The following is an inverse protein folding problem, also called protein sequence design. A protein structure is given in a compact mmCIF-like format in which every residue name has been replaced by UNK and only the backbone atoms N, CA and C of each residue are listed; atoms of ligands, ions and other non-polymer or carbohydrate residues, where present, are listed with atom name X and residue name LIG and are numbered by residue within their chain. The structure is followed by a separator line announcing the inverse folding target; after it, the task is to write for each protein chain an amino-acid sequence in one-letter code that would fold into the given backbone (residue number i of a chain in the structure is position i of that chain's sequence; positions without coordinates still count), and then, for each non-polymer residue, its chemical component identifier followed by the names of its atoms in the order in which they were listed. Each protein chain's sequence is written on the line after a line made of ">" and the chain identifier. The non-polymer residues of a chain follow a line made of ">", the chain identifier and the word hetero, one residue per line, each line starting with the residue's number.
data_IF_674132618378
#
_entry.id   IF_674132618378
#
_cell.length_a   1.000
_cell.length_b   1.000
_cell.length_c   1.000
_cell.angle_alpha   90.00
_cell.angle_beta   90.00
_cell.angle_gamma   90.00
#
_symmetry.space_group_name_H-M   'P 1'
#
loop_
_entity.id
_entity.type
_entity.pdbx_description
1 polymer ?
#
# COMPACT_ATOMS: atom_id res chain seq x y z
N UNK A 1 -8.67 -21.97 26.04
CA UNK A 1 -8.93 -22.44 25.30
C UNK A 1 -8.16 -22.69 23.74
N UNK A 2 -8.35 -21.28 23.46
CA UNK A 2 -8.74 -20.65 22.01
C UNK A 2 -7.13 -20.26 22.00
N UNK A 3 -5.85 -20.41 22.56
CA UNK A 3 -4.85 -20.36 22.95
C UNK A 3 -3.94 -21.92 22.87
N UNK A 4 -4.53 -22.08 23.44
CA UNK A 4 -4.33 -24.12 22.96
C UNK A 4 -4.09 -24.75 21.95
N UNK A 5 -5.13 -24.29 20.94
CA UNK A 5 -6.20 -24.75 20.41
C UNK A 5 -4.34 -24.53 18.99
N UNK A 6 -4.51 -22.83 18.75
CA UNK A 6 -3.98 -22.66 17.99
C UNK A 6 -2.47 -22.63 18.33
N UNK A 7 -1.83 -23.22 19.70
CA UNK A 7 -0.60 -23.78 19.95
C UNK A 7 -0.06 -24.85 19.59
N UNK A 8 -1.33 -25.67 19.33
CA UNK A 8 -1.29 -27.45 18.78
C UNK A 8 -1.19 -27.25 17.50
N UNK A 9 -1.60 -26.34 16.49
CA UNK A 9 -1.54 -26.22 15.22
C UNK A 9 -0.31 -25.74 14.68
N UNK A 10 0.51 -24.70 15.30
CA UNK A 10 1.39 -23.92 15.23
C UNK A 10 2.40 -25.09 15.46
N UNK A 11 2.53 -25.81 16.40
CA UNK A 11 3.35 -27.50 16.57
C UNK A 11 3.09 -28.20 15.84
N UNK A 12 2.23 -28.20 14.46
CA UNK A 12 2.04 -29.34 13.94
C UNK A 12 2.79 -29.31 12.73
N UNK A 13 3.65 -30.67 12.51
CA UNK A 13 4.29 -30.87 11.44
C UNK A 13 3.23 -31.06 10.02
N UNK A 14 2.60 -30.31 9.20
CA UNK A 14 1.46 -29.76 8.32
C UNK A 14 2.23 -30.99 7.32
N UNK A 15 3.65 -31.20 7.19
CA UNK A 15 4.29 -31.82 5.89
C UNK A 15 3.53 -33.35 6.00
N UNK A 16 2.98 -33.65 7.50
CA UNK A 16 2.83 -35.04 7.89
C UNK A 16 1.24 -35.15 7.28
N UNK A 17 0.55 -34.20 7.79
CA UNK A 17 -1.20 -33.93 7.30
C UNK A 17 -1.15 -34.64 5.52
N UNK A 18 -2.63 -35.20 5.50
CA UNK A 18 -3.03 -35.21 4.47
C UNK A 18 -3.81 -33.55 3.40
N UNK A 19 -3.35 -33.45 2.26
CA UNK A 19 -3.80 -31.73 1.68
C UNK A 19 -5.07 -31.74 1.82
N UNK A 20 -5.89 -32.45 2.27
CA UNK A 20 -7.33 -32.44 2.66
C UNK A 20 -7.64 -31.99 4.00
N UNK A 21 -6.62 -32.52 5.00
CA UNK A 21 -6.98 -32.17 6.58
C UNK A 21 -6.46 -30.42 6.25
N UNK A 22 -4.97 -30.74 5.45
CA UNK A 22 -4.15 -28.83 5.28
C UNK A 22 -5.20 -28.15 5.04
N UNK A 23 -6.30 -28.45 4.38
CA UNK A 23 -7.58 -27.68 3.46
C UNK A 23 -8.13 -26.75 4.73
N UNK A 24 -8.79 -28.11 5.04
CA UNK A 24 -9.33 -27.40 6.52
C UNK A 24 -8.87 -27.12 7.40
N UNK A 25 -7.82 -27.21 7.88
CA UNK A 25 -7.40 -26.29 8.76
C UNK A 25 -7.02 -24.93 8.54
N UNK A 26 -6.57 -24.63 6.84
CA UNK A 26 -7.07 -22.83 6.63
C UNK A 26 -7.91 -22.48 6.84
N UNK A 27 -8.84 -23.56 6.22
CA UNK A 27 -10.41 -22.57 5.99
C UNK A 27 -10.60 -22.55 7.63
N UNK A 28 -10.85 -23.24 8.42
CA UNK A 28 -10.58 -22.64 9.94
C UNK A 28 -10.17 -21.70 10.40
N UNK A 29 -8.83 -21.71 10.46
CA UNK A 29 -7.66 -20.58 10.99
C UNK A 29 -8.41 -18.98 10.47
N UNK A 30 -8.56 -19.17 8.77
CA UNK A 30 -9.12 -17.80 8.40
C UNK A 30 -11.03 -17.40 8.57
N UNK A 31 -11.68 -18.89 9.34
CA UNK A 31 -12.89 -18.67 10.24
C UNK A 31 -12.48 -18.03 11.41
N UNK A 32 -11.30 -18.02 12.35
CA UNK A 32 -10.81 -18.14 13.72
C UNK A 32 -10.43 -16.28 13.26
N UNK A 33 -9.33 -16.13 12.52
CA UNK A 33 -9.21 -14.73 12.05
C UNK A 33 -9.78 -13.92 12.08
N UNK A 34 -11.08 -13.91 11.21
CA UNK A 34 -12.12 -13.31 10.94
C UNK A 34 -13.34 -13.22 12.88
N UNK A 35 -13.22 -14.31 12.83
CA UNK A 35 -14.01 -14.01 14.64
C UNK A 35 -13.16 -13.25 15.47
N UNK A 36 -11.94 -13.56 15.45
CA UNK A 36 -10.65 -12.78 16.11
C UNK A 36 -10.63 -10.69 15.74
N UNK A 37 -11.01 -10.88 14.55
CA UNK A 37 -10.79 -9.73 14.18
C UNK A 37 -12.36 -8.55 14.79
N UNK A 38 -13.56 -9.51 14.52
CA UNK A 38 -14.80 -9.13 15.17
C UNK A 38 -14.52 -9.03 16.65
N UNK A 39 -13.86 -9.54 17.63
CA UNK A 39 -13.93 -9.72 19.10
C UNK A 39 -13.36 -8.73 19.42
N UNK A 40 -12.39 -8.77 18.85
CA UNK A 40 -11.38 -6.83 18.91
C UNK A 40 -11.49 -5.83 18.69
N UNK A 41 -12.26 -5.72 17.48
CA UNK A 41 -13.06 -4.54 17.37
C UNK A 41 -14.14 -4.44 18.58
N UNK A 42 -14.78 -4.75 18.99
CA UNK A 42 -15.75 -4.75 20.20
C UNK A 42 -15.17 -4.68 21.43
N UNK A 43 -14.11 -5.22 22.08
CA UNK A 43 -13.49 -4.78 23.04
C UNK A 43 -12.65 -3.49 22.95
N UNK A 44 -12.02 -3.69 22.06
CA UNK A 44 -11.31 -2.01 21.58
C UNK A 44 -12.48 -0.68 21.43
N UNK A 45 -13.71 -1.33 21.09
CA UNK A 45 -14.87 0.16 21.06
C UNK A 45 -15.23 -0.03 22.46
N UNK A 46 -15.12 -1.02 23.37
CA UNK A 46 -15.58 -0.84 24.45
C UNK A 46 -14.80 -0.29 25.72
N UNK A 47 -13.38 -1.04 25.50
CA UNK A 47 -12.44 -0.26 26.33
C UNK A 47 -12.14 1.40 25.83
N UNK A 48 -11.91 1.66 24.92
CA UNK A 48 -11.99 3.15 24.52
C UNK A 48 -13.11 4.19 24.85
N UNK A 49 -14.42 3.76 24.88
CA UNK A 49 -15.61 4.09 25.40
C UNK A 49 -15.52 4.42 27.04
N UNK A 50 -14.75 3.01 27.82
CA UNK A 50 -15.10 3.57 29.51
C UNK A 50 -13.84 3.93 29.61
N UNK A 51 -13.46 4.80 29.23
CA UNK A 51 -12.18 5.56 29.48
C UNK A 51 -10.96 4.52 30.11
N UNK A 52 -10.72 3.47 29.68
CA UNK A 52 -10.05 2.00 29.59
C UNK A 52 -8.57 2.68 29.54
N UNK A 53 -7.91 3.11 28.37
CA UNK A 53 -6.38 3.69 28.63
C UNK A 53 -5.94 4.67 29.27
N UNK A 54 -6.75 5.57 29.69
CA UNK A 54 -6.53 6.73 30.95
C UNK A 54 -7.00 6.18 32.54
N UNK A 55 -7.54 5.24 32.54
CA UNK A 55 -7.57 4.39 33.86
C UNK A 55 -5.91 3.01 33.99
N UNK A 56 -5.30 3.25 32.57
CA UNK A 56 -3.97 2.57 32.76
C UNK A 56 -2.37 3.17 32.60
N UNK A 57 -3.00 4.81 32.59
CA UNK A 57 -2.00 5.53 32.63
C UNK A 57 -1.62 5.79 30.85
N UNK A 58 -2.54 5.32 30.32
CA UNK A 58 -2.24 5.99 28.87
C UNK A 58 -3.11 7.00 28.30
N UNK A 59 -2.74 7.75 27.41
CA UNK A 59 -3.66 8.61 26.93
C UNK A 59 -4.45 8.52 25.82
N UNK A 60 -4.42 6.87 25.15
CA UNK A 60 -5.44 6.85 24.03
C UNK A 60 -5.22 5.16 24.25
N UNK A 61 -6.08 4.47 23.21
CA UNK A 61 -6.25 3.15 22.63
C UNK A 61 -4.88 2.69 21.58
N UNK A 62 -4.49 3.37 21.11
CA UNK A 62 -3.23 3.65 20.12
C UNK A 62 -1.98 3.10 20.88
N UNK A 63 -1.57 4.15 22.21
CA UNK A 63 -0.80 4.20 22.68
C UNK A 63 -0.81 3.27 23.91
N UNK A 64 -1.98 2.48 24.53
CA UNK A 64 -2.37 1.18 25.34
C UNK A 64 -1.81 -0.04 24.48
N UNK A 65 -2.36 -0.35 22.88
CA UNK A 65 -2.17 -0.74 22.51
C UNK A 65 -0.57 -1.21 22.06
N UNK A 66 0.29 -0.11 22.01
CA UNK A 66 1.73 -0.23 21.68
C UNK A 66 2.51 -0.62 22.77
N UNK A 67 2.34 0.21 24.18
CA UNK A 67 2.63 -0.36 25.51
C UNK A 67 2.50 -1.62 25.80
N UNK A 68 1.12 -2.32 25.79
CA UNK A 68 0.96 -3.46 26.61
C UNK A 68 1.35 -4.74 25.32
N UNK A 69 0.90 -4.47 24.59
CA UNK A 69 1.01 -5.58 23.53
C UNK A 69 2.16 -5.45 22.35
N UNK A 70 2.97 -5.15 22.36
CA UNK A 70 3.80 -4.47 21.89
C UNK A 70 3.93 -4.55 20.11
N UNK A 71 2.72 -4.47 19.64
CA UNK A 71 2.20 -4.48 18.24
C UNK A 71 2.72 -3.16 17.38
N UNK A 72 3.32 -2.95 16.32
CA UNK A 72 3.90 -1.72 15.57
C UNK A 72 2.37 -0.62 15.40
N UNK A 73 3.38 0.75 15.87
CA UNK A 73 2.31 1.58 15.68
C UNK A 73 0.96 1.94 14.35
N UNK A 74 1.34 1.07 13.54
CA UNK A 74 0.42 0.90 11.87
C UNK A 74 -0.23 0.02 12.58
N UNK A 75 -0.35 -1.22 13.04
CA UNK A 75 -1.01 -2.23 13.41
C UNK A 75 -1.74 -1.51 14.72
N UNK A 76 -1.33 -0.88 15.44
CA UNK A 76 -2.48 -0.16 16.77
C UNK A 76 -3.26 0.47 15.99
N UNK A 77 -3.09 1.82 15.04
CA UNK A 77 -3.78 2.55 14.24
C UNK A 77 -4.73 1.51 13.61
N UNK A 78 -4.20 0.81 12.58
CA UNK A 78 -5.42 -0.26 11.84
C UNK A 78 -6.36 -0.71 12.26
N UNK A 79 -6.47 -1.37 14.29
CA UNK A 79 -6.92 -1.78 14.59
C UNK A 79 -8.18 -0.62 15.55
N UNK A 80 -7.59 0.35 15.65
CA UNK A 80 -8.46 1.35 16.60
C UNK A 80 -9.33 1.84 14.97
N UNK A 81 -8.83 2.20 13.85
CA UNK A 81 -9.71 2.37 12.68
C UNK A 81 -10.97 1.44 12.31
N UNK A 82 -10.40 0.30 12.45
CA UNK A 82 -11.01 -0.70 12.14
C UNK A 82 -11.98 -0.70 13.09
N UNK A 83 -12.17 -0.61 14.78
CA UNK A 83 -12.92 -0.75 15.47
C UNK A 83 -13.93 0.31 15.56
N UNK A 84 -13.67 1.42 14.95
CA UNK A 84 -14.39 2.76 14.65
C UNK A 84 -15.33 2.88 13.71
N UNK A 85 -14.93 1.77 12.24
CA UNK A 85 -15.53 1.48 10.87
C UNK A 85 -16.22 0.28 11.23
N UNK A 86 -16.82 -0.96 12.20
CA UNK A 86 -17.01 -2.17 12.57
C UNK A 86 -18.08 -1.02 12.99
N UNK A 87 -18.17 -0.30 14.04
CA UNK A 87 -19.37 -0.18 15.04
C UNK A 87 -20.58 0.23 13.85
N UNK A 88 -20.26 1.18 13.16
CA UNK A 88 -21.41 1.39 11.84
C UNK A 88 -21.59 0.08 11.12
N UNK A 89 -21.20 -0.72 10.97
CA UNK A 89 -21.40 -2.38 10.07
C UNK A 89 -21.58 -3.29 11.05
N UNK A 90 -23.20 -3.13 11.66
CA UNK A 90 -23.48 -4.65 12.87
C UNK A 90 -23.20 -5.82 12.45
N UNK A 91 -24.19 -5.54 10.89
CA UNK A 91 -24.05 -7.15 10.11
C UNK A 91 -22.72 -7.74 9.32
N UNK A 92 -21.50 -6.87 8.91
CA UNK A 92 -20.68 -7.22 8.72
C UNK A 92 -19.60 -8.08 9.78
N UNK A 93 -19.72 -7.56 10.89
CA UNK A 93 -19.39 -7.79 12.64
C UNK A 93 -19.88 -9.04 12.49
N UNK A 94 -20.93 -8.96 12.99
CA UNK A 94 -21.84 -10.58 12.96
C UNK A 94 -21.67 -11.72 12.12
N UNK A 95 -21.08 -11.26 10.45
CA UNK A 95 -20.79 -12.13 10.14
C UNK A 95 -19.36 -12.67 10.07
N UNK A 96 -18.71 -11.88 10.37
CA UNK A 96 -17.25 -11.99 10.96
C UNK A 96 -17.32 -13.06 12.45
N UNK A 97 -17.70 -12.20 13.15
CA UNK A 97 -17.91 -13.25 14.46
C UNK A 97 -18.43 -14.97 14.28
N UNK A 98 -19.37 -15.18 13.38
CA UNK A 98 -19.85 -16.29 13.28
C UNK A 98 -19.17 -17.43 12.15
N UNK A 99 -17.66 -15.93 11.94
CA UNK A 99 -16.71 -17.34 10.74
C UNK A 99 -17.75 -17.30 8.88
N UNK A 100 -18.58 -16.65 9.00
CA UNK A 100 -19.34 -16.97 7.60
C UNK A 100 -18.48 -16.13 6.32
N UNK A 101 -17.95 -15.27 6.92
CA UNK A 101 -17.08 -13.87 5.89
C UNK A 101 -15.66 -13.77 6.25
N UNK A 102 -14.55 -13.88 5.54
CA UNK A 102 -13.25 -13.64 5.61
C UNK A 102 -13.27 -12.42 6.23
N UNK A 103 -12.19 -11.87 6.91
CA UNK A 103 -12.03 -10.78 7.18
C UNK A 103 -11.37 -9.29 6.01
N UNK A 104 -10.68 -9.99 5.16
CA UNK A 104 -10.57 -9.36 3.66
C UNK A 104 -11.89 -8.85 3.40
N UNK A 105 -12.65 -9.51 3.16
CA UNK A 105 -14.50 -9.65 2.43
C UNK A 105 -14.93 -8.83 3.14
N UNK A 106 -14.85 -9.01 4.85
CA UNK A 106 -15.79 -8.33 5.42
C UNK A 106 -15.25 -6.51 5.85
N UNK A 107 -14.24 -6.32 5.16
CA UNK A 107 -13.34 -5.30 4.84
C UNK A 107 -13.85 -4.47 3.66
N UNK A 108 -13.71 -4.87 2.71
CA UNK A 108 -14.20 -4.79 1.26
C UNK A 108 -15.58 -4.30 1.50
N UNK A 109 -16.63 -5.10 1.92
CA UNK A 109 -17.73 -5.03 2.01
C UNK A 109 -18.23 -3.47 2.82
N UNK A 110 -17.13 -3.47 3.78
CA UNK A 110 -17.80 -2.06 4.91
C UNK A 110 -16.85 -0.93 3.86
N UNK A 111 -15.92 -1.02 3.59
CA UNK A 111 -15.19 -0.11 1.95
C UNK A 111 -16.17 0.30 1.19
N UNK A 112 -16.80 -0.23 0.42
CA UNK A 112 -17.68 -0.12 -0.35
C UNK A 112 -19.24 0.74 0.45
N UNK A 113 -19.58 -0.02 1.22
CA UNK A 113 -20.96 0.66 1.50
C UNK A 113 -20.67 1.63 2.72
N UNK A 114 -19.83 1.95 2.82
CA UNK A 114 -19.31 3.18 3.67
C UNK A 114 -19.86 4.76 2.55
N UNK A 115 -19.59 4.25 1.11
CA UNK A 115 -19.67 5.42 0.14
C UNK A 115 -20.79 5.39 0.06
N UNK A 116 -22.23 4.51 0.38
CA UNK A 116 -23.49 4.44 0.49
C UNK A 116 -23.88 6.23 1.54
N UNK A 117 -25.35 6.49 0.84
CA UNK A 117 -25.87 7.28 1.96
C UNK A 117 -26.15 6.06 3.41
N UNK A 118 -26.03 7.19 4.70
CA UNK A 118 -26.24 6.69 6.08
C UNK A 118 -27.32 5.50 6.00
N UNK A 119 -28.46 5.57 5.74
CA UNK A 119 -29.46 5.30 5.39
C UNK A 119 -29.67 3.86 4.49
N UNK A 120 -28.81 3.93 3.73
CA UNK A 120 -29.04 2.57 2.76
C UNK A 120 -27.56 1.51 3.29
N UNK A 121 -27.17 2.26 3.84
CA UNK A 121 -25.68 1.23 4.64
C UNK A 121 -25.95 -0.11 5.14
N UNK A 122 -26.56 -0.14 5.74
CA UNK A 122 -27.10 -1.53 6.67
C UNK A 122 -27.88 -1.93 5.43
N UNK A 123 -28.95 -2.14 4.70
CA UNK A 123 -29.06 -2.34 3.61
C UNK A 123 -28.36 -3.27 2.60
N UNK A 124 -27.14 -2.27 2.10
CA UNK A 124 -25.76 -2.87 1.50
C UNK A 124 -24.82 -3.75 2.35
N UNK A 125 -24.82 -4.08 3.37
CA UNK A 125 -23.80 -5.13 3.90
C UNK A 125 -25.13 -6.24 4.01
N UNK A 126 -25.94 -6.13 4.19
CA UNK A 126 -27.30 -7.54 4.02
C UNK A 126 -27.07 -8.01 2.68
N UNK A 127 -27.23 -7.17 1.70
CA UNK A 127 -27.71 -7.64 0.30
C UNK A 127 -26.14 -8.25 -0.43
N UNK A 128 -25.03 -7.40 0.41
CA UNK A 128 -23.50 -7.89 -0.21
C UNK A 128 -23.27 -9.32 0.46
N UNK A 129 -23.56 -9.50 1.77
CA UNK A 129 -23.66 -10.32 2.49
C UNK A 129 -24.05 -11.44 1.89
N UNK A 130 -25.46 -11.44 1.85
CA UNK A 130 -26.41 -12.48 1.75
C UNK A 130 -25.77 -13.04 -0.12
N UNK A 131 -25.31 -12.24 -0.74
CA UNK A 131 -24.62 -12.20 -2.08
C UNK A 131 -23.63 -13.36 -2.57
N UNK A 132 -22.59 -12.84 -1.35
CA UNK A 132 -21.29 -13.61 -0.91
C UNK A 132 -21.82 -15.18 -0.25
N UNK A 133 -22.65 -15.05 0.30
CA UNK A 133 -22.97 -16.83 0.95
C UNK A 133 -23.63 -17.17 -0.14
N UNK A 134 -24.47 -16.63 -1.31
CA UNK A 134 -25.10 -17.32 -2.53
C UNK A 134 -23.80 -17.59 -3.12
N UNK A 135 -22.76 -17.37 -2.56
CA UNK A 135 -21.42 -17.80 -3.72
C UNK A 135 -20.89 -16.76 -4.59
N UNK A 136 -21.15 -15.70 -4.67
CA UNK A 136 -21.12 -14.61 -5.61
C UNK A 136 -18.93 -14.15 -5.16
N UNK A 137 -18.22 -14.40 -6.16
CA UNK A 137 -16.86 -13.90 -6.19
C UNK A 137 -16.94 -12.41 -6.51
N UNK A 138 -15.32 -11.98 -5.40
CA UNK A 138 -15.60 -10.44 -5.23
C UNK A 138 -15.67 -9.49 -6.70
N UNK A 139 -15.61 -10.19 -7.41
CA UNK A 139 -15.67 -9.53 -9.23
C UNK A 139 -17.30 -8.94 -9.37
N UNK A 140 -18.35 -10.07 -8.51
CA UNK A 140 -19.32 -9.65 -9.03
C UNK A 140 -20.00 -9.35 -7.98
N UNK A 141 -19.38 -9.14 -6.47
CA UNK A 141 -20.25 -8.51 -5.71
C UNK A 141 -19.57 -6.67 -6.02
N UNK A 142 -18.68 -6.83 -6.79
CA UNK A 142 -18.20 -4.78 -7.09
C UNK A 142 -19.54 -5.01 -8.15
N UNK A 143 -19.38 -5.44 -8.65
CA UNK A 143 -20.59 -5.32 -10.34
C UNK A 143 -21.81 -5.09 -9.16
N UNK A 144 -22.17 -6.12 -8.38
CA UNK A 144 -23.69 -5.31 -7.64
C UNK A 144 -23.66 -4.11 -6.55
N UNK A 145 -22.39 -4.02 -5.85
CA UNK A 145 -21.93 -2.96 -5.19
C UNK A 145 -22.30 -1.33 -6.44
N UNK A 146 -21.78 -1.81 -7.35
CA UNK A 146 -21.80 -0.19 -8.30
C UNK A 146 -23.25 -0.56 -8.52
N UNK A 147 -23.97 -1.01 -9.23
CA UNK A 147 -25.44 -0.92 -9.12
C UNK A 147 -26.12 -0.62 -7.87
N UNK A 148 -25.60 -0.94 -7.23
CA UNK A 148 -26.33 -0.21 -5.34
C UNK A 148 -26.23 0.92 -5.27
N UNK A 149 -24.75 1.44 -5.56
CA UNK A 149 -24.49 2.76 -5.54
C UNK A 149 -24.84 4.18 -6.23
N UNK A 150 -25.09 3.17 -7.39
CA UNK A 150 -25.89 4.34 -8.34
C UNK A 150 -27.63 4.42 -8.10
N UNK A 151 -28.55 3.30 -8.40
CA UNK A 151 -29.30 3.24 -7.52
C UNK A 151 -29.68 4.48 -6.16
N UNK A 152 -28.36 4.04 -5.26
CA UNK A 152 -28.84 5.37 -3.95
C UNK A 152 -28.59 6.47 -4.20
N UNK A 153 -27.95 6.85 -5.33
CA UNK A 153 -27.85 7.91 -5.44
C UNK A 153 -29.15 8.83 -6.06
N UNK A 154 -29.51 8.09 -7.03
CA UNK A 154 -30.85 9.01 -7.29
C UNK A 154 -30.30 9.99 -8.31
N UNK A 155 -31.05 10.59 -9.26
CA UNK A 155 -30.73 12.19 -9.63
C UNK A 155 -30.13 13.09 -9.02
N UNK A 156 -29.23 12.79 -8.16
CA UNK A 156 -28.52 13.92 -7.22
C UNK A 156 -27.37 14.41 -7.87
N UNK A 157 -27.22 15.47 -8.35
CA UNK A 157 -25.86 15.65 -9.16
C UNK A 157 -24.77 16.20 -8.25
N UNK A 158 -23.67 15.42 -8.23
CA UNK A 158 -22.35 15.79 -8.58
C UNK A 158 -22.03 16.35 -7.00
N UNK A 159 -22.40 15.75 -5.85
CA UNK A 159 -22.32 15.71 -4.52
C UNK A 159 -20.56 14.86 -4.16
N UNK A 160 -20.78 13.65 -4.98
CA UNK A 160 -19.43 12.86 -4.92
C UNK A 160 -18.11 13.21 -5.52
N UNK A 161 -18.50 14.09 -7.07
CA UNK A 161 -17.20 14.65 -7.16
C UNK A 161 -16.51 15.92 -6.08
N UNK A 162 -17.42 16.59 -5.61
CA UNK A 162 -16.80 17.09 -4.02
C UNK A 162 -16.28 16.75 -3.38
N UNK A 163 -16.23 15.07 -2.74
CA UNK A 163 -15.72 14.39 -1.81
C UNK A 163 -14.26 14.39 -2.54
N UNK A 164 -14.65 13.05 -3.75
CA UNK A 164 -13.58 12.17 -4.61
C UNK A 164 -12.59 13.49 -4.81
N UNK A 165 -12.71 14.77 -4.93
CA UNK A 165 -11.86 15.91 -5.32
C UNK A 165 -11.39 16.36 -3.30
N UNK A 166 -12.37 15.90 -2.59
CA UNK A 166 -11.81 16.19 -1.17
C UNK A 166 -10.48 15.61 -0.68
N UNK A 167 -10.94 14.47 -1.18
CA UNK A 167 -10.63 12.88 -0.48
C UNK A 167 -8.61 12.82 -1.15
N UNK A 168 -8.66 13.67 -2.54
CA UNK A 168 -7.95 13.14 -2.88
C UNK A 168 -6.49 13.40 -2.52
N UNK A 169 -5.65 12.25 -2.53
CA UNK A 169 -4.27 12.33 -1.72
C UNK A 169 -3.14 11.13 -3.00
N UNK A 170 -2.07 12.13 -2.92
CA UNK A 170 -0.76 10.72 -3.05
C UNK A 170 0.40 10.98 -2.38
N UNK A 171 0.70 10.11 -1.89
CA UNK A 171 1.87 10.12 -1.02
C UNK A 171 2.64 9.47 -2.06
N UNK A 172 3.58 10.08 -1.43
CA UNK A 172 5.37 9.33 -1.90
C UNK A 172 6.68 9.02 -1.04
N UNK A 173 6.77 7.96 -0.50
CA UNK A 173 7.42 7.75 0.92
C UNK A 173 8.56 6.38 0.34
N UNK A 174 9.85 6.87 0.92
CA UNK A 174 10.74 6.75 0.60
C UNK A 174 11.06 5.42 1.55
N UNK A 175 11.58 4.19 1.10
CA UNK A 175 11.66 2.98 2.19
C UNK A 175 13.14 2.66 2.83
N UNK A 176 13.53 1.55 4.29
CA UNK A 176 15.06 2.40 4.76
C UNK A 176 15.97 2.09 3.38
N UNK A 177 15.37 0.93 1.94
CA UNK A 177 16.57 0.62 1.12
C UNK A 177 16.53 1.90 -0.07
N UNK A 178 15.99 2.89 -0.04
CA UNK A 178 16.01 4.07 -0.25
C UNK A 178 15.01 3.95 -1.77
N UNK A 179 14.33 2.74 -1.64
CA UNK A 179 12.88 2.22 -3.06
C UNK A 179 11.42 3.54 -2.68
N UNK A 180 11.00 3.97 -3.66
CA UNK A 180 9.99 5.02 -3.35
C UNK A 180 9.05 4.01 -3.14
N UNK A 181 7.76 4.40 -2.87
CA UNK A 181 6.57 3.80 -2.77
C UNK A 181 5.54 4.98 -2.87
N UNK A 182 4.50 4.79 -3.66
CA UNK A 182 3.59 5.40 -4.03
C UNK A 182 2.17 4.89 -3.70
N UNK A 183 1.67 6.01 -3.24
CA UNK A 183 0.06 5.54 -2.29
C UNK A 183 -0.81 6.69 -2.86
N UNK A 184 -2.35 6.56 -2.83
CA UNK A 184 -2.99 7.18 -3.02
C UNK A 184 -4.43 7.18 -3.40
N UNK A 185 -5.51 8.13 -3.59
CA UNK A 185 -6.82 8.12 -3.96
C UNK A 185 -6.66 9.03 -4.77
N UNK A 186 -6.82 8.70 -6.07
CA UNK A 186 -7.21 9.76 -6.97
C UNK A 186 -8.56 10.00 -7.87
N UNK A 187 -9.04 10.66 -7.89
CA UNK A 187 -10.08 11.30 -8.89
C UNK A 187 -10.45 10.43 -10.04
N UNK A 188 -11.40 10.11 -10.77
CA UNK A 188 -11.75 8.87 -11.60
C UNK A 188 -11.47 9.67 -13.04
N UNK A 189 -11.34 11.18 -13.56
CA UNK A 189 -10.48 11.31 -14.61
C UNK A 189 -9.20 11.53 -14.52
N UNK A 190 -8.22 11.42 -13.39
CA UNK A 190 -6.95 11.13 -12.95
C UNK A 190 -6.39 9.46 -13.18
N UNK A 191 -7.05 8.83 -12.41
CA UNK A 191 -7.01 7.42 -12.80
C UNK A 191 -6.92 7.18 -14.15
N UNK A 192 -8.02 7.31 -14.71
CA UNK A 192 -8.44 7.13 -16.39
C UNK A 192 -6.58 7.56 -16.96
N UNK A 193 -6.56 9.41 -16.81
CA UNK A 193 -5.38 9.71 -17.98
C UNK A 193 -3.76 9.12 -17.29
N UNK A 194 -4.42 8.43 -15.90
CA UNK A 194 -2.48 7.18 -15.30
C UNK A 194 -2.87 6.54 -16.16
N UNK A 195 -4.05 5.60 -15.92
CA UNK A 195 -4.02 4.05 -16.49
C UNK A 195 -3.93 4.60 -18.26
N UNK A 196 -4.26 5.49 -18.77
CA UNK A 196 -4.12 5.95 -20.38
C UNK A 196 -3.06 5.49 -20.51
N UNK A 197 -2.05 6.57 -19.93
CA UNK A 197 -0.55 6.52 -19.77
C UNK A 197 0.30 5.43 -19.76
N UNK A 198 0.01 4.90 -18.66
CA UNK A 198 0.71 3.52 -17.98
C UNK A 198 -0.03 2.49 -19.61
N UNK A 199 -0.58 2.61 -19.85
CA UNK A 199 -1.43 1.78 -20.95
C UNK A 199 -0.56 1.91 -22.10
N UNK A 200 -0.70 2.94 -22.60
CA UNK A 200 0.44 3.05 -23.74
C UNK A 200 2.00 2.74 -23.94
N UNK A 201 2.47 3.38 -22.30
CA UNK A 201 3.82 3.06 -22.72
C UNK A 201 4.35 1.83 -21.95
N UNK A 202 3.45 0.82 -21.48
CA UNK A 202 3.67 -0.72 -20.76
C UNK A 202 3.54 -1.89 -21.81
N UNK A 203 3.43 -1.36 -23.33
CA UNK A 203 3.30 -2.69 -24.30
C UNK A 203 4.53 -4.00 -24.08
N UNK A 204 4.49 -4.83 -24.05
CA UNK A 204 5.18 -5.86 -24.26
C UNK A 204 6.71 -5.42 -25.36
N UNK A 205 7.62 -6.08 -25.12
CA UNK A 205 8.83 -6.09 -25.73
C UNK A 205 8.70 -7.32 -26.69
N UNK A 206 7.79 -8.27 -26.38
CA UNK A 206 7.70 -8.90 -27.58
C UNK A 206 7.75 -10.23 -26.54
N UNK A 207 7.44 -11.60 -27.57
CA UNK A 207 7.23 -12.60 -26.39
C UNK A 207 8.20 -13.27 -25.68
N UNK A 208 9.56 -12.93 -25.69
CA UNK A 208 10.95 -13.08 -24.86
C UNK A 208 10.56 -12.42 -23.25
N UNK A 209 9.26 -11.31 -23.07
CA UNK A 209 9.15 -10.20 -22.44
C UNK A 209 8.46 -11.25 -21.20
N UNK A 210 9.30 -11.18 -20.32
CA UNK A 210 8.86 -12.07 -18.93
C UNK A 210 8.41 -11.27 -18.23
N UNK A 211 8.61 -10.02 -18.01
CA UNK A 211 8.25 -8.83 -17.04
C UNK A 211 6.86 -9.15 -17.19
N UNK A 212 6.44 -8.80 -15.72
CA UNK A 212 4.75 -8.91 -15.09
C UNK A 212 4.64 -7.63 -15.23
N UNK A 213 3.17 -7.64 -15.85
CA UNK A 213 2.01 -6.68 -15.78
C UNK A 213 2.55 -5.16 -14.99
N UNK A 214 2.94 -5.80 -13.66
CA UNK A 214 3.46 -4.16 -12.23
C UNK A 214 4.88 -4.11 -13.20
N UNK A 215 5.69 -4.44 -13.44
CA UNK A 215 6.93 -4.19 -13.65
C UNK A 215 7.01 -3.39 -14.66
N UNK A 216 6.13 -3.65 -15.89
CA UNK A 216 5.68 -2.97 -17.09
C UNK A 216 5.28 -1.70 -16.43
N UNK A 217 4.67 -1.89 -15.66
CA UNK A 217 3.97 -0.58 -15.52
C UNK A 217 4.74 0.71 -14.70
N UNK A 218 5.53 -0.18 -14.03
CA UNK A 218 6.81 0.73 -13.49
C UNK A 218 7.74 1.60 -14.30
N UNK A 219 8.04 0.82 -15.36
CA UNK A 219 9.07 1.27 -16.95
C UNK A 219 7.96 2.08 -17.30
N UNK A 220 6.69 1.99 -17.56
CA UNK A 220 6.12 2.66 -18.02
C UNK A 220 5.93 4.25 -17.42
N UNK A 221 5.86 4.10 -15.77
CA UNK A 221 5.63 5.43 -15.17
C UNK A 221 6.96 6.05 -15.09
N UNK A 222 8.44 5.68 -15.17
CA UNK A 222 9.69 6.10 -14.72
C UNK A 222 9.89 6.58 -16.35
N UNK A 223 9.57 6.31 -17.56
CA UNK A 223 9.57 6.39 -18.98
C UNK A 223 8.58 8.26 -18.83
N UNK A 224 7.63 7.87 -18.33
CA UNK A 224 6.38 8.98 -18.65
C UNK A 224 6.66 10.08 -17.92
N UNK A 225 7.50 10.20 -16.68
CA UNK A 225 8.65 11.14 -15.80
C UNK A 225 9.55 11.45 -16.53
N UNK A 226 10.41 10.46 -16.84
CA UNK A 226 11.72 11.10 -17.75
C UNK A 226 10.81 11.99 -19.17
N UNK A 227 10.32 11.56 -20.03
CA UNK A 227 9.32 12.37 -20.85
C UNK A 227 9.31 13.63 -20.36
N UNK A 228 8.58 14.18 -19.44
CA UNK A 228 7.52 14.86 -18.74
C UNK A 228 8.86 15.97 -18.75
N UNK A 229 10.22 15.71 -17.54
CA UNK A 229 10.91 16.52 -17.36
C UNK A 229 11.68 16.69 -18.36
N UNK A 230 11.83 15.88 -19.20
CA UNK A 230 12.45 16.36 -20.70
C UNK A 230 11.52 17.28 -21.59
N UNK A 231 10.35 17.56 -21.46
CA UNK A 231 9.84 18.46 -21.86
C UNK A 231 9.94 19.62 -22.18
N UNK A 232 10.47 20.17 -21.01
CA UNK A 232 10.38 21.16 -20.49
C UNK A 232 9.40 22.18 -20.39
N UNK A 233 8.08 21.84 -20.10
CA UNK A 233 6.73 21.75 -19.56
C UNK A 233 6.18 21.83 -18.54
N UNK A 234 7.16 21.23 -17.56
CA UNK A 234 6.87 21.99 -15.76
C UNK A 234 7.27 22.74 -15.57
N UNK A 235 6.51 23.23 -14.55
CA UNK A 235 6.84 24.49 -14.01
C UNK A 235 8.10 24.90 -13.47
N UNK A 236 8.54 26.42 -13.94
CA UNK A 236 9.95 26.48 -13.27
C UNK A 236 10.20 26.91 -11.77
N UNK A 237 10.73 26.39 -11.01
CA UNK A 237 11.22 26.40 -9.62
C UNK A 237 12.13 27.37 -9.32
N UNK A 238 11.78 28.56 -8.73
CA UNK A 238 12.83 29.46 -8.52
C UNK A 238 13.73 30.26 -9.70
N UNK A 239 13.01 30.13 -11.07
CA UNK A 239 13.71 30.36 -12.09
C UNK A 239 14.61 29.34 -12.60
N UNK A 240 14.40 28.15 -12.51
CA UNK A 240 15.48 27.41 -12.59
C UNK A 240 13.80 26.13 -13.27
N UNK A 241 14.70 25.71 -14.29
CA UNK A 241 14.07 23.99 -14.52
C UNK A 241 13.92 22.47 -14.05
N UNK A 242 12.58 22.00 -13.48
CA UNK A 242 12.86 20.85 -12.87
C UNK A 242 13.84 19.93 -13.10
N UNK A 243 14.79 19.72 -12.53
CA UNK A 243 15.53 18.61 -12.72
C UNK A 243 15.66 17.48 -11.40
N UNK A 244 16.09 16.50 -11.82
CA UNK A 244 16.41 15.22 -10.90
C UNK A 244 18.17 15.27 -10.21
N UNK A 245 18.62 16.10 -9.51
CA UNK A 245 20.31 16.63 -8.82
C UNK A 245 20.66 14.68 -8.12
N UNK A 246 21.86 14.32 -9.37
CA UNK A 246 22.46 13.27 -8.58
C UNK A 246 23.65 13.36 -8.11
N UNK A 247 23.60 13.31 -6.43
CA UNK A 247 25.18 13.82 -6.08
C UNK A 247 25.89 12.46 -6.36
N UNK A 248 27.55 12.83 -7.01
CA UNK A 248 28.01 11.40 -6.93
C UNK A 248 29.88 12.24 -6.85
N UNK A 249 30.46 12.24 -6.05
CA UNK A 249 31.28 12.46 -6.35
C UNK A 249 32.31 12.36 -6.79
N UNK A 250 33.57 12.97 -7.71
CA UNK A 250 34.54 13.01 -8.10
C UNK A 250 35.51 11.66 -8.70
N UNK A 251 35.94 10.90 -7.56
CA UNK A 251 36.49 9.80 -7.19
C UNK A 251 35.50 9.04 -7.58
N UNK A 252 34.17 8.77 -7.44
CA UNK A 252 33.85 7.72 -7.54
C UNK A 252 33.08 8.12 -9.48
N UNK A 253 33.10 9.45 -9.79
CA UNK A 253 32.84 9.62 -11.62
C UNK A 253 34.29 8.92 -11.92
N UNK A 254 34.99 9.27 -11.92
CA UNK A 254 36.30 8.83 -12.37
C UNK A 254 37.03 7.25 -12.55
N UNK A 255 36.26 6.70 -11.18
CA UNK A 255 36.30 5.35 -11.35
C UNK A 255 35.26 4.70 -12.38
N UNK A 256 34.40 5.09 -12.91
CA UNK A 256 33.39 4.75 -13.36
C UNK A 256 34.34 4.20 -14.77
N UNK A 257 34.97 4.81 -15.18
CA UNK A 257 35.52 4.43 -16.60
C UNK A 257 36.96 3.52 -16.43
N UNK A 258 37.22 3.23 -15.06
CA UNK A 258 38.21 2.42 -15.20
C UNK A 258 38.56 0.88 -15.64
N UNK A 259 39.27 0.54 -16.02
CA UNK A 259 40.27 -0.67 -16.53
C UNK A 259 39.73 -2.07 -15.84
N UNK A 260 38.95 -3.03 -16.08
CA UNK A 260 38.37 -4.70 -15.58
C UNK A 260 38.74 -4.62 -14.38
N UNK A 261 40.78 -4.68 -14.19
CA UNK A 261 41.39 -5.44 -12.90
C UNK A 261 40.92 -4.65 -11.86
N UNK A 262 41.01 -3.04 -12.29
CA UNK A 262 41.08 -2.02 -10.85
C UNK A 262 39.58 -1.93 -10.37
N UNK A 263 38.87 -2.67 -11.56
CA UNK A 263 36.98 -2.84 -11.02
C UNK A 263 36.33 -3.84 -10.00
N UNK A 264 37.36 -4.94 -10.24
CA UNK A 264 37.56 -5.88 -9.16
C UNK A 264 38.08 -5.76 -8.09
N UNK A 265 39.45 -4.97 -7.80
CA UNK A 265 39.36 -4.62 -6.46
C UNK A 265 39.06 -3.53 -5.97
N UNK A 266 38.50 -2.54 -6.46
CA UNK A 266 37.66 -1.61 -5.94
C UNK A 266 36.26 -1.88 -6.12
N UNK A 267 35.42 -2.49 -6.80
CA UNK A 267 34.20 -3.77 -6.54
C UNK A 267 34.27 -4.05 -4.77
N UNK A 268 35.27 -4.55 -4.45
CA UNK A 268 35.50 -5.37 -3.11
C UNK A 268 35.63 -4.24 -1.99
N UNK A 269 36.69 -2.84 -2.29
CA UNK A 269 36.89 -2.27 -1.38
C UNK A 269 35.57 -1.16 -1.25
N UNK A 270 34.78 -0.53 -2.08
CA UNK A 270 33.99 0.12 -2.82
C UNK A 270 32.46 -0.93 -2.23
N UNK A 271 32.11 -1.87 -2.01
CA UNK A 271 32.04 -2.75 -1.46
C UNK A 271 31.14 -2.11 -0.12
N UNK A 272 32.57 -2.27 0.71
CA UNK A 272 32.71 -2.08 1.91
C UNK A 272 32.21 -0.72 2.61
N UNK A 273 32.94 0.09 1.30
CA UNK A 273 32.93 1.76 2.02
C UNK A 273 31.35 2.62 1.28
N UNK A 274 30.63 1.56 0.49
CA UNK A 274 29.13 2.08 -0.47
C UNK A 274 27.88 1.19 0.61
N UNK A 275 28.39 0.39 1.73
CA UNK A 275 27.45 -0.03 2.51
C UNK A 275 27.14 1.25 3.33
N UNK A 276 27.90 2.95 2.97
CA UNK A 276 27.93 3.82 4.30
C UNK A 276 27.59 4.81 3.05
N UNK A 277 28.05 4.81 2.18
CA UNK A 277 27.54 5.35 1.01
C UNK A 277 26.73 5.72 -0.35
N UNK A 278 25.67 6.07 -0.15
CA UNK A 278 24.77 6.08 -0.96
C UNK A 278 24.69 7.35 -2.23
N UNK A 279 24.64 7.24 -3.66
CA UNK A 279 24.41 8.70 -3.94
C UNK A 279 22.94 8.86 -3.54
N UNK A 280 22.91 10.31 -3.08
CA UNK A 280 21.62 10.96 -2.81
C UNK A 280 21.07 11.57 -4.11
N UNK A 281 19.38 11.02 -4.22
CA UNK A 281 18.72 11.57 -5.57
C UNK A 281 17.91 13.05 -4.59
N UNK A 282 17.81 13.82 -4.80
CA UNK A 282 17.11 14.85 -4.36
C UNK A 282 16.52 16.07 -5.90
N UNK A 283 15.22 16.70 -4.90
CA UNK A 283 15.07 17.38 -6.02
C UNK A 283 15.69 19.11 -5.72
N UNK A 284 16.26 18.92 -4.66
CA UNK A 284 16.47 20.29 -4.15
C UNK A 284 17.72 20.50 -3.82
N UNK A 285 18.74 19.26 -3.76
CA UNK A 285 20.24 19.00 -3.17
C UNK A 285 20.43 19.00 -1.56
N UNK A 286 19.09 19.11 -1.37
CA UNK A 286 18.86 18.82 0.10
C UNK A 286 19.76 17.23 0.69
N UNK A 287 19.81 16.93 2.12
CA UNK A 287 20.29 15.96 2.31
C UNK A 287 19.38 14.54 2.55
N UNK A 288 17.79 15.10 2.01
CA UNK A 288 17.25 13.93 2.81
C UNK A 288 16.21 12.98 1.12
N UNK A 289 16.87 13.31 0.38
CA UNK A 289 16.69 12.42 -1.10
C UNK A 289 17.06 10.86 -0.75
N UNK A 290 16.10 10.55 -1.86
CA UNK A 290 16.29 8.76 -2.16
C UNK A 290 17.64 8.40 -2.23
N UNK A 291 18.24 7.49 -2.06
CA UNK A 291 19.86 6.60 -2.16
C UNK A 291 19.60 5.73 -3.51
N UNK A 292 20.63 5.97 -4.47
CA UNK A 292 20.78 5.38 -5.66
C UNK A 292 21.80 4.52 -5.47
N UNK A 293 21.46 3.00 -5.86
CA UNK A 293 22.76 2.35 -6.17
C UNK A 293 23.65 2.99 -7.07
N UNK A 294 25.00 2.02 -6.46
CA UNK A 294 26.18 2.65 -8.16
C UNK A 294 25.28 2.15 -9.43
N UNK A 295 24.67 1.22 -9.74
CA UNK A 295 24.60 1.20 -11.14
C UNK A 295 23.45 2.03 -11.54
N UNK A 296 22.77 2.52 -10.66
CA UNK A 296 21.33 3.39 -11.42
C UNK A 296 22.36 4.57 -11.11
N UNK A 297 23.18 4.76 -10.76
CA UNK A 297 23.48 6.35 -10.43
C UNK A 297 24.28 6.55 -11.74
N UNK A 298 25.28 5.10 -12.26
CA UNK A 298 26.13 5.52 -13.34
C UNK A 298 24.78 5.47 -14.59
N UNK A 299 24.43 4.66 -14.46
CA UNK A 299 23.14 5.00 -16.19
C UNK A 299 22.11 6.48 -15.91
N UNK A 300 22.04 6.80 -15.41
CA UNK A 300 21.50 8.08 -14.81
C UNK A 300 22.85 9.19 -15.09
N UNK A 301 23.84 9.11 -14.80
CA UNK A 301 25.66 9.85 -15.12
C UNK A 301 25.96 9.78 -16.26
N UNK A 302 25.17 8.77 -17.10
CA UNK A 302 25.10 8.70 -18.87
C UNK A 302 24.48 9.86 -19.77
N UNK A 303 23.55 10.07 -18.80
CA UNK A 303 22.43 10.79 -19.64
C UNK A 303 22.29 12.13 -19.23
N UNK A 304 22.77 12.45 -18.05
CA UNK A 304 23.34 13.74 -17.13
C UNK A 304 23.46 14.69 -17.90
N UNK A 305 23.17 15.82 -17.57
CA UNK A 305 23.37 17.16 -17.70
C UNK A 305 24.90 17.29 -15.96
N UNK A 306 25.84 17.45 -16.15
CA UNK A 306 26.75 17.49 -15.21
C UNK A 306 27.21 18.80 -14.23
N UNK A 307 27.45 18.74 -13.58
CA UNK A 307 27.75 20.82 -13.22
C UNK A 307 28.26 20.33 -11.81
N UNK A 308 29.98 20.87 -11.58
CA UNK A 308 30.69 20.71 -10.78
C UNK A 308 30.34 21.27 -9.10
N UNK A 309 30.13 20.93 -8.50
CA UNK A 309 29.61 21.96 -7.02
C UNK A 309 31.67 21.95 -6.53
N UNK A 310 31.78 23.35 -6.18
CA UNK A 310 32.88 23.67 -5.73
C UNK A 310 32.71 23.77 -3.96
#
# INVERSE_FOLDING_TARGET
>A
MVRAGLGYLAAADATQLPASTQAECLAELEQHDAAATAARAGFLAAFTAGAGPAGDGDYSAVSWLIHRTGITRGAAVGHSAWAKRAATHPRVVAALAAGTVSESVGRVICLWTDKLPQEHRDAGDEQLLAAFAGGLGLADLAALFAEMYVRARGDVPDQDQGREFADREVKLATTIGGAGVVHGDLTAECAAAVAAVLDALSAPAGKEDDRTKGQRYHDALAEAMRRLTASGMLPERAGQPVRTWVHVSLADLLLLDGDSALQAEWTEQVRARWAARRAAASETGASDGAWLGGDAAAAIACDAAMAPVV
#
